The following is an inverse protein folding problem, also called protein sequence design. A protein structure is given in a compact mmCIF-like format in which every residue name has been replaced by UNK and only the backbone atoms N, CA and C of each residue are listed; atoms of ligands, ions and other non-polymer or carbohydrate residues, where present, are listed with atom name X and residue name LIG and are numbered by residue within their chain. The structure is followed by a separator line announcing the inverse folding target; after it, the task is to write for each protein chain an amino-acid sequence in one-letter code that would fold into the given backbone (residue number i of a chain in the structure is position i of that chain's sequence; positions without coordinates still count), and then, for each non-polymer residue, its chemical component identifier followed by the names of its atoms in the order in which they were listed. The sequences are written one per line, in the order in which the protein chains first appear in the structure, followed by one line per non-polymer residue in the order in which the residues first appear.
data_IF_499858508657
#
_entry.id   IF_499858508657
#
_cell.length_a   1.000
_cell.length_b   1.000
_cell.length_c   1.000
_cell.angle_alpha   90.00
_cell.angle_beta   90.00
_cell.angle_gamma   90.00
#
_symmetry.space_group_name_H-M   'P 1'
#
loop_
_entity.id
_entity.type
_entity.pdbx_description
1 polymer ?
#
# COMPACT_ATOMS: atom_id res chain seq x y z
N UNK A 1 -22.84 -7.39 -36.61
CA UNK A 1 -22.33 -8.35 -36.09
C UNK A 1 -22.20 -7.70 -34.47
N UNK A 2 -22.41 -8.24 -33.52
CA UNK A 2 -22.81 -7.96 -32.20
C UNK A 2 -22.01 -8.75 -31.62
N UNK A 3 -20.48 -8.76 -31.70
CA UNK A 3 -19.94 -10.22 -30.93
C UNK A 3 -19.53 -9.61 -29.47
N UNK A 4 -20.67 -10.46 -28.85
CA UNK A 4 -20.46 -10.88 -27.62
C UNK A 4 -19.12 -12.09 -27.25
N UNK A 5 -17.99 -10.93 -26.84
CA UNK A 5 -16.94 -11.69 -26.36
C UNK A 5 -17.79 -11.73 -24.67
N UNK A 6 -17.10 -13.16 -24.45
CA UNK A 6 -17.58 -13.86 -23.58
C UNK A 6 -16.58 -13.33 -22.65
N UNK A 7 -16.34 -11.68 -22.07
CA UNK A 7 -15.06 -11.93 -21.11
C UNK A 7 -15.00 -12.60 -20.11
N UNK A 8 -14.46 -13.21 -19.54
CA UNK A 8 -14.20 -14.18 -17.92
C UNK A 8 -12.87 -13.07 -17.52
N UNK A 9 -13.84 -12.52 -17.14
CA UNK A 9 -13.14 -10.76 -16.47
C UNK A 9 -12.49 -11.88 -15.60
N UNK A 10 -11.22 -12.19 -15.19
CA UNK A 10 -11.12 -12.50 -13.84
C UNK A 10 -11.60 -11.98 -12.51
N UNK A 11 -11.54 -11.91 -11.47
CA UNK A 11 -12.66 -11.47 -10.34
C UNK A 11 -11.38 -10.72 -9.48
N UNK A 12 -10.07 -11.65 -9.98
CA UNK A 12 -8.74 -10.57 -9.40
C UNK A 12 -8.53 -9.60 -9.94
N UNK A 13 -7.86 -8.63 -9.20
CA UNK A 13 -7.45 -7.18 -9.91
C UNK A 13 -6.05 -7.49 -10.33
N UNK A 14 -5.24 -7.94 -10.13
CA UNK A 14 -3.56 -7.97 -10.34
C UNK A 14 -3.03 -9.69 -10.78
N UNK A 15 -2.63 -9.74 -11.78
CA UNK A 15 -1.88 -11.31 -11.87
C UNK A 15 -0.58 -11.84 -11.28
N UNK A 16 -1.43 -12.59 -10.13
CA UNK A 16 -0.76 -13.37 -8.88
C UNK A 16 0.17 -14.08 -9.61
N UNK A 17 0.25 -14.80 -10.67
CA UNK A 17 1.61 -15.63 -10.90
C UNK A 17 2.90 -14.28 -11.41
N UNK A 18 2.38 -12.95 -12.24
CA UNK A 18 3.36 -12.01 -12.51
C UNK A 18 3.81 -11.46 -10.70
N UNK A 19 2.95 -11.30 -9.73
CA UNK A 19 3.29 -10.82 -8.29
C UNK A 19 4.04 -11.88 -7.67
N UNK A 20 3.75 -13.05 -7.88
CA UNK A 20 5.05 -14.05 -7.35
C UNK A 20 6.22 -13.79 -8.04
N UNK A 21 6.62 -13.86 -9.04
CA UNK A 21 7.94 -13.55 -9.99
C UNK A 21 8.58 -12.44 -9.92
N UNK A 22 8.01 -11.13 -8.76
CA UNK A 22 8.68 -10.28 -8.19
C UNK A 22 9.34 -10.07 -7.04
N UNK A 23 9.25 -11.55 -6.14
CA UNK A 23 10.04 -11.48 -4.81
C UNK A 23 11.49 -11.65 -5.17
N UNK A 24 12.53 -10.69 -5.62
CA UNK A 24 13.51 -10.56 -6.11
C UNK A 24 14.50 -9.67 -4.93
N UNK A 25 13.71 -8.30 -4.51
CA UNK A 25 14.28 -7.79 -4.03
C UNK A 25 14.92 -8.09 -2.60
N UNK A 26 16.32 -7.37 -2.02
CA UNK A 26 16.88 -7.26 -0.54
C UNK A 26 15.66 -6.83 0.40
N UNK A 27 15.68 -7.00 1.44
CA UNK A 27 14.91 -6.51 2.59
C UNK A 27 15.21 -4.36 2.31
N UNK A 28 14.32 -3.36 2.39
CA UNK A 28 14.64 -2.00 2.82
C UNK A 28 15.48 -1.79 3.89
N UNK A 29 16.80 -1.52 3.81
CA UNK A 29 17.40 -0.94 4.64
C UNK A 29 17.19 -0.02 5.77
N UNK A 30 17.83 0.15 6.98
CA UNK A 30 17.05 1.05 7.62
C UNK A 30 17.91 2.51 7.34
N UNK A 31 17.19 3.32 7.71
CA UNK A 31 17.41 5.11 6.70
C UNK A 31 16.90 4.93 5.49
N UNK A 32 16.41 4.33 4.78
CA UNK A 32 16.25 4.06 3.42
C UNK A 32 14.84 5.31 3.14
N UNK A 33 15.22 5.36 2.10
CA UNK A 33 14.03 6.65 1.83
C UNK A 33 12.66 6.35 1.39
N UNK A 34 11.45 6.24 1.83
CA UNK A 34 10.44 5.77 2.01
C UNK A 34 9.21 6.22 1.65
N UNK A 35 8.26 6.09 1.22
CA UNK A 35 6.64 6.26 0.95
C UNK A 35 6.36 5.07 1.82
N UNK A 36 5.07 5.46 2.37
CA UNK A 36 4.14 4.40 2.99
C UNK A 36 2.72 4.83 2.58
N UNK A 37 1.72 3.26 2.64
CA UNK A 37 0.53 3.69 2.22
C UNK A 37 -0.03 2.64 3.71
N UNK A 38 -1.04 3.22 4.33
CA UNK A 38 -1.97 2.80 5.51
C UNK A 38 -3.30 2.51 4.72
N UNK A 39 -4.22 1.05 4.74
CA UNK A 39 -5.84 0.94 4.95
C UNK A 39 -6.04 0.00 6.06
N UNK A 40 -6.94 0.38 6.84
CA UNK A 40 -7.64 -0.68 8.05
C UNK A 40 -8.91 -0.39 8.34
N UNK A 41 -9.59 -1.69 8.50
CA UNK A 41 -10.80 -1.67 9.63
C UNK A 41 -10.74 -1.85 10.97
N UNK A 42 -11.59 -1.35 11.93
CA UNK A 42 -11.45 -1.53 12.89
C UNK A 42 -11.84 -2.69 13.28
N UNK A 43 -12.94 -3.38 12.29
CA UNK A 43 -14.19 -4.27 13.07
C UNK A 43 -13.94 -5.57 11.52
N UNK A 44 -13.29 -6.72 12.25
CA UNK A 44 -13.53 -7.83 11.09
C UNK A 44 -12.59 -8.07 10.12
N UNK A 45 -12.21 -6.98 9.34
CA UNK A 45 -10.97 -7.42 8.75
C UNK A 45 -9.40 -6.85 8.85
N UNK A 46 -8.86 -6.37 8.26
CA UNK A 46 -7.34 -6.02 8.79
C UNK A 46 -6.73 -4.63 8.26
N UNK A 47 -6.01 -4.82 9.19
CA UNK A 47 -4.96 -3.35 9.20
C UNK A 47 -3.54 -3.56 8.80
N UNK A 48 -3.42 -2.67 7.74
CA UNK A 48 -1.55 -2.84 6.94
C UNK A 48 -1.32 -1.62 6.99
N UNK A 49 0.25 -1.51 7.32
CA UNK A 49 0.76 -0.60 6.75
C UNK A 49 2.21 -1.17 5.49
N UNK A 50 2.03 -0.36 4.41
CA UNK A 50 3.10 -1.41 3.26
C UNK A 50 4.05 0.29 3.22
N UNK A 51 5.63 -0.53 2.77
CA UNK A 51 6.28 0.75 2.32
C UNK A 51 6.53 0.42 1.20
N UNK A 52 7.35 1.50 0.95
CA UNK A 52 8.10 1.87 -0.64
C UNK A 52 9.28 2.39 -0.59
N UNK A 53 10.19 1.99 -0.99
CA UNK A 53 11.27 2.75 -1.41
C UNK A 53 11.34 3.25 -2.77
N UNK A 54 11.67 4.51 -2.12
CA UNK A 54 11.22 5.76 -3.27
C UNK A 54 12.11 5.16 -4.79
N UNK A 55 13.52 5.38 -4.53
CA UNK A 55 14.45 5.02 -5.51
C UNK A 55 14.30 3.74 -6.61
N UNK A 56 13.62 2.62 -5.66
CA UNK A 56 14.00 1.06 -5.85
C UNK A 56 12.67 0.78 -6.54
N UNK A 57 11.52 1.14 -6.04
CA UNK A 57 9.91 0.41 -6.04
C UNK A 57 10.29 -0.73 -5.54
N UNK A 58 11.00 -1.03 -4.57
CA UNK A 58 10.49 -1.80 -3.65
C UNK A 58 9.78 -1.93 -2.21
N UNK A 59 8.56 -3.25 -2.34
CA UNK A 59 7.73 -3.25 -1.53
C UNK A 59 7.91 -4.11 -0.17
N UNK A 60 7.94 -3.74 0.91
CA UNK A 60 7.43 -4.90 2.06
C UNK A 60 5.94 -4.51 2.96
N UNK A 61 5.34 -5.26 3.56
CA UNK A 61 4.28 -4.93 4.09
C UNK A 61 5.16 -4.80 5.64
N UNK A 62 5.04 -3.57 6.40
CA UNK A 62 5.37 -3.24 7.20
C UNK A 62 4.98 -3.95 8.75
N UNK A 63 3.52 -3.85 9.28
CA UNK A 63 2.73 -4.12 9.59
C UNK A 63 1.52 -4.70 9.26
N UNK A 64 0.88 -5.82 9.86
CA UNK A 64 -0.02 -5.98 9.61
C UNK A 64 -1.29 -6.33 10.96
N UNK A 65 -2.25 -6.04 11.44
CA UNK A 65 -3.04 -6.62 12.25
C UNK A 65 -4.45 -7.05 11.74
N UNK A 66 -4.04 -8.33 11.72
CA UNK A 66 -5.64 -9.27 11.12
C UNK A 66 -6.47 -9.88 11.98
N UNK A 67 -7.87 -9.71 12.06
CA UNK A 67 -8.45 -10.76 13.24
C UNK A 67 -8.18 -12.29 12.71
N UNK A 68 -7.97 -12.96 14.04
CA UNK A 68 -7.76 -14.31 13.69
C UNK A 68 -9.18 -14.91 13.76
N UNK A 69 -9.32 -15.79 13.12
CA UNK A 69 -10.59 -17.15 12.78
C UNK A 69 -10.95 -17.48 13.96
N UNK A 70 -10.44 -17.59 14.81
CA UNK A 70 -10.45 -17.83 16.27
C UNK A 70 -10.96 -16.83 17.24
N UNK A 71 -11.14 -15.18 16.97
CA UNK A 71 -10.85 -14.53 17.55
C UNK A 71 -12.19 -14.12 17.48
N UNK A 72 -13.20 -13.64 18.90
CA UNK A 72 -14.45 -13.15 18.93
C UNK A 72 -14.86 -12.04 18.20
N UNK A 73 -16.74 -11.74 18.52
CA UNK A 73 -16.51 -10.20 17.95
C UNK A 73 -16.33 -9.10 18.42
N UNK A 74 -15.30 -9.22 19.46
CA UNK A 74 -14.77 -7.91 20.03
C UNK A 74 -13.42 -7.91 19.67
N UNK A 75 -12.73 -8.33 18.90
CA UNK A 75 -11.25 -8.51 18.56
C UNK A 75 -11.48 -6.94 17.87
N UNK A 76 -10.36 -5.82 18.46
CA UNK A 76 -10.55 -4.60 17.95
C UNK A 76 -8.81 -4.00 17.96
N UNK A 77 -8.22 -3.90 16.97
CA UNK A 77 -6.97 -2.93 16.98
C UNK A 77 -7.18 -2.03 17.34
N UNK A 78 -5.85 -1.20 18.31
CA UNK A 78 -6.05 0.26 19.43
C UNK A 78 -5.58 1.14 17.95
N UNK A 79 -5.93 2.27 18.36
CA UNK A 79 -5.21 3.35 17.86
C UNK A 79 -3.92 3.14 18.08
N UNK A 80 -3.42 2.96 19.52
CA UNK A 80 -1.94 3.01 20.25
C UNK A 80 -0.90 2.27 19.64
N UNK A 81 -2.15 1.16 19.03
CA UNK A 81 -0.84 -0.29 17.95
C UNK A 81 -0.16 0.56 16.64
N UNK A 82 -1.06 1.49 16.29
CA UNK A 82 -1.31 1.84 15.07
C UNK A 82 -0.21 3.05 15.41
N UNK A 83 -0.18 3.71 15.79
CA UNK A 83 0.73 4.67 16.15
C UNK A 83 2.11 4.33 16.97
N UNK A 84 2.20 3.23 17.60
CA UNK A 84 3.48 2.60 17.81
C UNK A 84 4.15 2.05 16.71
N UNK A 85 3.60 1.77 15.87
CA UNK A 85 4.22 1.14 14.32
C UNK A 85 3.97 2.29 13.60
N UNK A 86 3.63 2.97 13.63
CA UNK A 86 3.94 4.27 12.63
C UNK A 86 5.43 5.04 13.52
N UNK A 87 5.19 5.20 14.30
CA UNK A 87 6.92 5.64 15.36
C UNK A 87 7.73 4.97 15.08
N UNK A 88 7.91 3.60 14.88
CA UNK A 88 8.75 2.27 14.71
C UNK A 88 9.65 2.75 13.02
N UNK A 89 8.04 3.26 12.31
CA UNK A 89 8.67 3.34 11.02
C UNK A 89 9.28 4.49 11.19
N UNK A 90 8.84 5.50 11.27
CA UNK A 90 9.22 6.85 11.26
C UNK A 90 10.78 7.17 12.26
N UNK A 91 11.28 6.14 13.06
CA UNK A 91 12.37 6.33 13.98
C UNK A 91 13.45 5.12 12.74
N UNK A 92 13.07 4.45 11.45
CA UNK A 92 13.83 3.30 11.73
C UNK A 92 14.03 4.10 9.82
N UNK A 93 13.36 4.77 9.07
CA UNK A 93 13.29 5.01 8.07
C UNK A 93 13.40 6.91 7.43
N UNK A 94 13.67 7.09 6.32
CA UNK A 94 13.40 8.82 6.10
C UNK A 94 12.44 8.75 5.08
N UNK A 95 11.33 8.56 6.04
CA UNK A 95 9.92 8.89 5.16
C UNK A 95 9.60 10.50 4.51
N UNK A 96 8.99 10.33 3.41
CA UNK A 96 8.83 11.35 2.39
C UNK A 96 7.22 11.57 2.84
N UNK A 97 6.50 10.53 2.58
CA UNK A 97 5.15 11.12 2.81
C UNK A 97 4.26 9.27 2.66
N UNK A 98 3.45 9.63 3.71
CA UNK A 98 2.05 8.21 3.76
C UNK A 98 1.13 8.61 3.63
N UNK A 99 0.50 7.98 2.69
CA UNK A 99 -0.99 8.04 2.45
C UNK A 99 -1.57 7.07 3.25
N UNK A 100 -3.25 7.58 3.52
CA UNK A 100 -3.82 6.77 4.56
C UNK A 100 -5.76 6.71 4.25
N UNK A 101 -6.38 6.06 4.17
CA UNK A 101 -7.47 6.28 4.17
C UNK A 101 -8.11 6.42 5.70
N UNK A 102 -8.87 7.46 5.61
CA UNK A 102 -9.51 7.86 7.06
C UNK A 102 -10.62 7.15 7.39
N UNK A 103 -11.00 6.49 6.86
CA UNK A 103 -12.80 5.72 7.57
C UNK A 103 -11.79 4.87 8.77
N UNK A 104 -12.74 5.22 9.50
CA UNK A 104 -12.45 4.38 10.75
C UNK A 104 -10.60 5.22 11.53
N UNK A 105 -10.07 5.87 11.28
CA UNK A 105 -8.35 6.08 11.47
C UNK A 105 -8.70 7.64 11.35
N UNK A 106 -9.38 8.46 11.37
CA UNK A 106 -9.19 10.04 11.28
C UNK A 106 -8.61 10.66 12.67
N UNK A 107 -9.01 9.98 13.81
CA UNK A 107 -8.54 10.74 14.74
C UNK A 107 -6.91 9.95 15.18
N UNK A 108 -6.17 8.77 15.19
CA UNK A 108 -4.95 8.52 15.41
C UNK A 108 -4.12 8.89 13.98
N UNK A 109 -4.74 9.22 12.65
CA UNK A 109 -3.90 9.67 11.88
C UNK A 109 -3.87 11.45 11.93
N UNK A 110 -4.32 11.85 12.59
CA UNK A 110 -4.41 13.28 12.86
C UNK A 110 -3.39 13.37 14.27
N UNK A 111 -3.66 12.60 14.75
CA UNK A 111 -2.42 12.66 16.28
C UNK A 111 -0.82 12.37 15.16
N UNK A 112 -1.04 11.38 14.01
CA UNK A 112 0.60 10.98 13.68
C UNK A 112 0.69 12.40 12.88
N UNK A 113 -0.50 12.80 11.91
CA UNK A 113 -0.23 14.51 11.60
C UNK A 113 0.50 15.20 12.42
N UNK A 114 -0.28 15.35 13.41
CA UNK A 114 0.22 16.64 14.53
C UNK A 114 1.63 16.15 15.33
N UNK A 115 2.56 14.47 14.79
CA UNK A 115 3.87 14.40 15.43
C UNK A 115 4.71 14.69 13.88
N UNK A 116 4.40 14.55 12.91
CA UNK A 116 5.31 13.68 11.80
C UNK A 116 4.86 14.88 10.48
N UNK A 117 4.00 16.08 10.52
CA UNK A 117 3.57 17.07 10.11
C UNK A 117 2.44 16.77 8.83
N UNK A 118 1.62 17.38 8.42
CA UNK A 118 0.16 17.35 7.93
C UNK A 118 1.03 17.00 6.21
N UNK A 119 2.21 17.13 5.89
CA UNK A 119 2.69 17.38 4.13
C UNK A 119 3.20 15.80 4.42
N UNK A 120 3.46 15.34 5.53
CA UNK A 120 4.05 13.92 5.71
C UNK A 120 2.67 12.57 5.68
N UNK A 121 2.05 12.88 6.48
CA UNK A 121 0.68 11.95 6.70
C UNK A 121 -0.41 12.87 6.21
N UNK A 122 -0.65 12.46 4.91
CA UNK A 122 -1.86 12.21 4.11
C UNK A 122 -2.73 12.02 3.61
N UNK A 123 -4.68 12.47 3.79
CA UNK A 123 -5.55 11.67 3.74
C UNK A 123 -5.23 11.59 2.48
N UNK A 124 -6.32 10.12 2.01
CA UNK A 124 -6.15 9.66 0.81
C UNK A 124 -7.25 9.33 1.09
N UNK A 125 -8.71 9.79 0.60
CA UNK A 125 -10.24 9.19 0.52
C UNK A 125 -10.29 8.07 -0.42
N UNK A 126 -10.02 6.96 -0.83
CA UNK A 126 -10.59 5.57 -1.47
C UNK A 126 -12.12 6.15 -2.11
N UNK A 127 -12.78 6.29 -1.35
CA UNK A 127 -14.05 6.55 -1.77
C UNK A 127 -14.03 7.64 -2.54
N UNK A 128 -13.25 8.19 -3.55
CA UNK A 128 -13.17 9.15 -4.73
C UNK A 128 -12.63 8.21 -6.05
N UNK A 129 -14.16 7.87 -6.29
CA UNK A 129 -13.88 5.98 -7.27
C UNK A 129 -12.97 6.42 -8.73
N UNK A 130 -12.64 7.69 -9.18
CA UNK A 130 -11.91 8.34 -10.37
C UNK A 130 -10.60 7.96 -10.04
N UNK A 131 -10.26 8.46 -8.80
CA UNK A 131 -8.78 8.47 -8.40
C UNK A 131 -8.11 6.93 -7.89
N UNK A 132 -9.29 6.60 -7.40
CA UNK A 132 -8.99 4.96 -6.94
C UNK A 132 -8.62 4.19 -8.11
N UNK A 133 -9.46 4.16 -9.16
CA UNK A 133 -9.49 3.85 -10.80
C UNK A 133 -8.40 3.78 -11.20
N UNK A 134 -7.43 4.88 -10.90
CA UNK A 134 -6.32 5.59 -11.78
C UNK A 134 -5.13 4.62 -10.54
N UNK A 135 -5.34 4.91 -9.78
CA UNK A 135 -4.57 3.92 -8.46
C UNK A 135 -4.53 2.76 -8.84
N UNK A 136 -5.45 1.93 -9.32
CA UNK A 136 -5.55 0.81 -9.31
C UNK A 136 -5.04 0.03 -11.30
N UNK A 137 -5.13 1.37 -12.03
CA UNK A 137 -4.74 1.51 -12.96
C UNK A 137 -3.11 1.25 -13.10
N UNK A 138 -2.53 2.17 -12.63
CA UNK A 138 -0.84 2.78 -11.82
C UNK A 138 -0.03 1.15 -11.66
N UNK A 139 -1.11 0.52 -10.40
CA UNK A 139 -0.46 0.08 -9.58
C UNK A 139 -0.13 -1.71 -10.42
N UNK A 140 -1.34 -1.70 -10.95
CA UNK A 140 -1.19 -2.70 -11.84
C UNK A 140 -0.66 -2.87 -13.13
N UNK A 141 0.05 -1.78 -13.93
CA UNK A 141 1.03 -1.63 -14.79
C UNK A 141 2.52 -1.91 -14.00
N UNK A 142 2.73 -1.33 -13.14
CA UNK A 142 3.99 -0.86 -12.48
C UNK A 142 3.98 -2.89 -11.84
N UNK A 143 2.89 -3.45 -11.28
CA UNK A 143 3.20 -4.66 -11.80
C UNK A 143 3.33 -6.01 -12.74
N UNK A 144 2.87 -5.30 -14.08
CA UNK A 144 3.32 -6.13 -15.01
C UNK A 144 4.56 -5.47 -15.86
N UNK A 145 4.64 -4.45 -15.93
CA UNK A 145 5.95 -3.92 -15.90
C UNK A 145 7.07 -4.26 -14.94
N UNK A 146 6.70 -4.71 -13.77
CA UNK A 146 8.27 -4.98 -12.98
C UNK A 146 8.65 -4.09 -12.33
N UNK A 147 8.07 -2.85 -12.33
CA UNK A 147 8.80 -1.70 -11.94
C UNK A 147 8.35 -1.32 -10.04
N UNK A 148 7.34 -2.10 -9.75
CA UNK A 148 7.21 -2.69 -8.32
C UNK A 148 7.57 -4.40 -8.17
N UNK A 149 8.44 -4.38 -7.15
CA UNK A 149 9.28 -5.69 -6.69
C UNK A 149 8.56 -5.53 -5.04
N UNK A 150 9.04 -6.90 -4.91
CA UNK A 150 8.57 -7.21 -3.36
C UNK A 150 9.69 -7.70 -2.95
N UNK A 151 10.08 -7.29 -1.23
CA UNK A 151 11.35 -8.01 -0.86
C UNK A 151 11.05 -9.53 -0.48
N UNK A 152 12.48 -10.12 -1.02
CA UNK A 152 12.26 -11.63 -0.46
C UNK A 152 12.70 -11.76 0.81
N UNK A 153 12.47 -13.14 1.70
CA UNK A 153 12.33 -13.34 3.56
C UNK A 153 11.92 -12.47 4.19
N UNK A 154 10.89 -11.47 3.61
CA UNK A 154 10.36 -11.11 4.57
C UNK A 154 9.48 -11.79 5.20
N UNK A 155 9.28 -11.64 6.62
CA UNK A 155 8.48 -12.06 7.38
C UNK A 155 7.02 -12.25 7.18
N UNK A 156 6.17 -11.11 6.66
CA UNK A 156 5.20 -10.64 6.54
C UNK A 156 4.52 -11.04 4.88
N UNK A 157 5.77 -11.54 4.04
CA UNK A 157 5.56 -11.72 2.53
C UNK A 157 4.42 -12.90 2.35
N UNK A 158 4.05 -13.63 2.77
CA UNK A 158 3.14 -14.76 3.02
C UNK A 158 1.23 -13.98 3.25
N UNK A 159 2.02 -13.34 3.99
CA UNK A 159 0.64 -12.25 3.93
C UNK A 159 0.44 -11.45 2.83
N UNK A 160 1.18 -10.75 2.60
CA UNK A 160 1.15 -9.64 1.35
C UNK A 160 0.43 -10.38 0.13
N UNK A 161 1.46 -11.33 -0.18
CA UNK A 161 1.04 -12.51 -1.34
C UNK A 161 -1.01 -12.99 -1.18
N UNK A 162 -1.05 -13.40 -0.05
CA UNK A 162 -2.58 -13.74 0.32
C UNK A 162 -3.59 -12.64 0.11
N UNK A 163 -2.88 -10.97 0.26
CA UNK A 163 -4.20 -9.96 -0.18
C UNK A 163 -3.77 -9.67 -1.39
N UNK A 164 -2.55 -9.50 -1.84
CA UNK A 164 -2.82 -9.60 -3.17
C UNK A 164 -3.42 -10.18 -4.04
N UNK A 165 -3.62 -11.76 -3.75
CA UNK A 165 -4.54 -12.81 -4.62
C UNK A 165 -5.55 -12.56 -4.19
N UNK A 166 -6.02 -11.74 -2.97
CA UNK A 166 -7.21 -11.89 -2.67
C UNK A 166 -8.39 -10.54 -3.18
N UNK A 167 -7.38 -9.87 -3.30
CA UNK A 167 -7.74 -8.19 -4.03
C UNK A 167 -8.60 -8.85 -5.58
N UNK A 168 -10.33 -8.51 -5.54
CA UNK A 168 -11.05 -8.13 -6.49
C UNK A 168 -11.05 -6.93 -7.10
N UNK A 169 -11.60 -7.22 -8.49
CA UNK A 169 -11.45 -5.93 -9.30
C UNK A 169 -13.56 -5.99 -9.69
N UNK A 170 -13.70 -4.09 -9.71
CA UNK A 170 -15.08 -3.75 -10.10
C UNK A 170 -14.92 -2.72 -10.91
N UNK A 171 -15.66 -3.21 -11.87
CA UNK A 171 -15.30 -2.07 -13.23
C UNK A 171 -15.59 -0.78 -12.87
N UNK A 172 -15.40 0.43 -13.32
CA UNK A 172 -16.02 1.31 -13.02
C UNK A 172 -16.32 2.14 -14.62
N UNK A 173 -17.46 3.13 -15.18
CA UNK A 173 -17.53 3.43 -16.07
C UNK A 173 -16.69 4.69 -16.33
N UNK A 174 -15.39 4.32 -16.76
CA UNK A 174 -14.44 4.84 -16.86
C UNK A 174 -13.48 4.15 -17.93
N UNK A 175 -12.76 4.81 -19.10
CA UNK A 175 -11.91 4.10 -19.58
C UNK A 175 -10.95 4.79 -19.44
N UNK A 176 -9.54 4.36 -20.15
CA UNK A 176 -8.07 4.71 -20.09
C UNK A 176 -8.21 5.15 -21.62
N UNK A 177 -7.12 5.67 -22.05
CA UNK A 177 -6.66 6.15 -23.52
C UNK A 177 -6.40 4.96 -24.39
N UNK A 178 -6.46 3.71 -23.73
CA UNK A 178 -6.09 2.52 -24.89
C UNK A 178 -7.91 2.12 -24.87
N UNK A 179 -8.58 2.05 -24.38
CA UNK A 179 -9.88 1.86 -24.38
C UNK A 179 -10.33 1.21 -22.98
N UNK A 180 -9.51 0.50 -22.32
CA UNK A 180 -8.95 -0.78 -21.36
C UNK A 180 -10.41 0.55 -20.20
N UNK A 181 -10.94 -0.55 -19.58
CA UNK A 181 -12.02 0.12 -18.56
C UNK A 181 -11.87 -0.03 -17.16
N UNK A 182 -11.48 1.07 -16.51
CA UNK A 182 -10.98 1.25 -15.40
C UNK A 182 -11.54 0.31 -14.32
N UNK A 183 -10.91 -0.21 -12.97
CA UNK A 183 -11.59 -0.94 -11.91
C UNK A 183 -11.08 -0.11 -10.70
N UNK A 184 -12.25 -0.41 -9.60
CA UNK A 184 -11.98 -0.39 -8.30
C UNK A 184 -11.12 -1.66 -7.77
N UNK A 185 -10.59 -1.64 -6.52
CA UNK A 185 -10.73 -3.16 -5.93
C UNK A 185 -11.74 -3.66 -5.42
N UNK A 186 -12.23 -4.57 -5.33
CA UNK A 186 -13.44 -5.02 -4.19
C UNK A 186 -13.37 -6.27 -3.90
N UNK A 187 -13.63 -6.89 -2.35
CA UNK A 187 -13.76 -8.11 -2.01
C UNK A 187 -14.21 -9.52 -3.59
N UNK A 188 -13.11 -9.97 -3.46
CA UNK A 188 -13.39 -11.55 -4.22
C UNK A 188 -14.76 -12.41 -3.45
N UNK A 189 -14.44 -12.50 -2.29
CA UNK A 189 -15.31 -13.21 -1.47
C UNK A 189 -15.04 -12.27 -0.04
N UNK A 190 -16.09 -12.41 0.55
CA UNK A 190 -16.43 -11.95 2.11
C UNK A 190 -15.41 -11.95 2.79
N UNK A 191 -15.13 -13.40 2.81
CA UNK A 191 -14.16 -13.62 4.27
C UNK A 191 -12.43 -13.74 3.45
N UNK A 192 -12.33 -12.99 2.62
CA UNK A 192 -10.90 -12.47 2.17
C UNK A 192 -10.69 -10.82 2.10
N UNK A 193 -9.52 -10.92 2.92
CA UNK A 193 -8.97 -9.52 3.34
C UNK A 193 -7.78 -9.16 1.94
N UNK A 194 -8.00 -8.08 1.94
CA UNK A 194 -6.93 -7.65 1.27
C UNK A 194 -6.35 -6.13 1.65
N UNK A 195 -6.77 -6.01 2.60
CA UNK A 195 -6.13 -4.25 2.80
C UNK A 195 -4.77 -3.66 2.85
N UNK A 196 -3.80 -4.99 2.83
CA UNK A 196 -2.68 -5.14 2.36
C UNK A 196 -2.45 -4.51 1.13
N UNK A 197 -3.29 -4.86 0.08
CA UNK A 197 -3.07 -4.76 -1.39
C UNK A 197 -3.66 -3.14 -1.81
N UNK A 198 -4.81 -2.26 -0.66
CA UNK A 198 -4.78 -1.29 -0.67
C UNK A 198 -3.85 -0.78 -0.05
N UNK A 199 -3.31 -0.26 0.87
CA UNK A 199 -2.33 -0.60 1.60
C UNK A 199 -0.85 -0.15 0.68
N UNK A 200 -0.52 -1.10 -0.42
CA UNK A 200 0.05 -1.12 -1.12
C UNK A 200 -0.26 -0.58 -1.98
N UNK A 201 -0.79 -0.05 -3.03
CA UNK A 201 -1.57 0.98 -3.76
C UNK A 201 -0.96 2.10 -2.97
N UNK A 202 -2.13 2.82 -1.82
CA UNK A 202 -1.25 4.18 -1.27
C UNK A 202 -0.23 4.39 -1.21
N UNK A 203 0.63 2.90 -0.79
CA UNK A 203 2.29 3.33 -0.84
C UNK A 203 2.69 3.74 -1.96
N UNK A 204 2.31 3.08 -3.17
CA UNK A 204 2.67 3.26 -5.01
C UNK A 204 2.28 5.00 -5.26
N UNK A 205 1.21 4.89 -4.90
CA UNK A 205 1.23 6.39 -5.52
C UNK A 205 1.46 7.29 -4.06
N UNK A 206 1.68 7.32 -2.78
CA UNK A 206 2.64 8.40 -2.75
C UNK A 206 4.17 8.63 -2.99
N UNK A 207 4.92 7.27 -3.82
CA UNK A 207 5.69 6.64 -4.76
C UNK A 207 5.79 7.87 -5.87
N UNK A 208 5.08 8.04 -6.30
CA UNK A 208 4.88 8.36 -8.20
C UNK A 208 4.70 9.65 -7.63
N UNK A 209 4.23 10.16 -6.47
CA UNK A 209 4.23 11.86 -6.25
C UNK A 209 5.75 12.51 -5.71
N UNK A 210 6.32 11.33 -5.26
CA UNK A 210 7.33 11.59 -4.61
C UNK A 210 8.85 12.01 -5.97
N UNK A 211 8.22 11.00 -6.71
CA UNK A 211 9.57 10.81 -8.01
C UNK A 211 8.94 12.68 -8.87
N UNK A 212 7.47 12.71 -8.38
CA UNK A 212 6.79 13.84 -9.56
C UNK A 212 7.57 15.00 -8.80
N UNK A 213 7.83 14.48 -7.37
CA UNK A 213 8.11 16.02 -7.01
C UNK A 213 9.68 16.09 -6.85
N UNK A 214 10.41 15.16 -7.51
CA UNK A 214 12.18 15.24 -7.61
C UNK A 214 12.25 15.10 -5.54
N UNK A 215 11.14 14.56 -4.74
CA UNK A 215 12.22 14.54 -3.64
C UNK A 215 13.07 13.48 -3.55
N UNK A 216 14.06 14.17 -2.59
CA UNK A 216 15.18 13.78 -2.12
C UNK A 216 15.36 13.42 -0.39
N UNK A 217 15.76 12.85 0.26
CA UNK A 217 15.93 12.50 1.66
C UNK A 217 16.54 13.57 2.18
N UNK A 218 16.49 14.11 3.40
CA UNK A 218 16.29 15.03 3.96
C UNK A 218 18.36 14.68 4.45
N UNK A 219 19.09 15.64 3.71
CA UNK A 219 20.48 15.20 4.43
C UNK A 219 20.65 15.52 6.01
N UNK A 220 20.50 14.62 6.44
CA UNK A 220 20.75 14.83 8.10
C UNK A 220 22.04 15.11 8.43
N UNK A 221 22.30 15.60 9.58
CA UNK A 221 23.46 16.39 9.83
C UNK A 221 24.72 15.49 9.05
N UNK A 222 25.88 15.81 8.36
CA UNK A 222 27.00 15.50 8.60
C UNK A 222 28.30 15.32 9.12
N UNK A 223 27.66 14.14 10.28
CA UNK A 223 28.98 13.77 10.76
C UNK A 223 30.41 13.68 9.93
N UNK A 224 31.28 14.74 9.78
CA UNK A 224 32.63 14.61 9.20
C UNK A 224 32.91 13.69 9.91
N UNK A 225 33.66 12.64 9.94
CA UNK A 225 34.31 11.76 10.39
C UNK A 225 35.60 12.05 9.98
N UNK A 226 36.13 13.15 10.79
CA UNK A 226 37.89 12.99 10.25
C UNK A 226 38.72 11.68 11.12
N UNK A 227 39.45 11.57 10.67
CA UNK A 227 40.21 10.37 9.93
C UNK A 227 40.92 9.97 11.30
N UNK A 228 41.19 8.77 12.04
CA UNK A 228 42.43 8.63 12.99
C UNK A 228 43.41 8.48 12.47
#
# INVERSE_FOLDING_TARGET
MWLNRWVKAGRQAFDVKRWGGLATADPIAAGSFVTWGFDGARYRDSTAIVLTDIPTGRQRLWALWEKPLTADDKWEITEQQVLDSLDELHDTFSVWRGYYDPFYWTEAMRKAAGKYGDKVVVEWRTNRTLAAAWMARRYGEAISGGDVTRCKDDPLAEDFDRHIAAAGRETVNHWDDQGEQLFILAKIHPDRKFDVAMAAQLSWEARLDALKAGAQPDDGPTYFRLPR
#
